data_IF_215086425514
#
_entry.id   IF_215086425514
#
_cell.length_a   1.000
_cell.length_b   1.000
_cell.length_c   1.000
_cell.angle_alpha   90.00
_cell.angle_beta   90.00
_cell.angle_gamma   90.00
#
_symmetry.space_group_name_H-M   'P 1'
#
loop_
_entity.id
_entity.type
_entity.pdbx_description
1 polymer ?
#
# COMPACT_ATOMS: atom_id res chain seq x y z
N UNK A 1 -15.99 -10.48 18.95
CA UNK A 1 -15.19 -9.35 19.08
C UNK A 1 -13.55 -9.36 18.38
N UNK A 2 -13.29 -8.54 18.05
CA UNK A 2 -11.23 -8.61 17.18
C UNK A 2 -10.92 -7.96 18.14
N UNK A 3 -9.65 -8.71 18.42
CA UNK A 3 -9.15 -8.51 19.46
C UNK A 3 -8.23 -6.59 19.26
N UNK A 4 -8.10 -6.39 17.99
CA UNK A 4 -7.87 -5.19 17.65
C UNK A 4 -8.13 -4.10 17.98
N UNK A 5 -9.06 -4.27 18.96
CA UNK A 5 -10.70 -3.36 18.73
C UNK A 5 -11.31 -2.85 17.66
N UNK A 6 -11.23 -3.25 16.57
CA UNK A 6 -11.60 -2.68 15.09
C UNK A 6 -13.14 -4.02 15.18
N UNK A 7 -14.35 -2.61 15.24
CA UNK A 7 -15.50 -3.68 15.39
C UNK A 7 -15.52 -4.28 14.05
N UNK A 8 -15.98 -5.53 14.25
CA UNK A 8 -16.34 -6.69 12.85
C UNK A 8 -17.87 -5.93 12.29
N UNK A 9 -16.79 -5.68 11.29
CA UNK A 9 -18.29 -5.52 9.85
C UNK A 9 -19.27 -5.62 9.65
N UNK A 10 -20.53 -5.01 9.79
CA UNK A 10 -21.99 -5.35 10.17
C UNK A 10 -22.46 -5.24 8.28
N UNK A 11 -21.62 -4.58 7.60
CA UNK A 11 -21.58 -4.13 6.03
C UNK A 11 -22.14 -5.55 5.26
N UNK A 12 -23.16 -6.11 4.63
CA UNK A 12 -23.68 -6.99 3.99
C UNK A 12 -22.71 -7.95 2.82
N UNK A 13 -21.71 -6.88 2.32
CA UNK A 13 -20.61 -7.45 1.44
C UNK A 13 -19.66 -7.93 1.95
N UNK A 14 -19.25 -7.91 3.37
CA UNK A 14 -18.67 -8.78 4.18
C UNK A 14 -18.91 -10.45 4.82
N UNK A 15 -20.22 -10.68 4.32
CA UNK A 15 -20.93 -11.75 5.24
C UNK A 15 -19.92 -13.13 5.54
N UNK A 16 -19.44 -13.35 4.23
CA UNK A 16 -18.45 -14.36 4.12
C UNK A 16 -16.75 -14.48 3.85
N UNK A 17 -16.51 -13.02 4.34
CA UNK A 17 -15.32 -12.67 4.29
C UNK A 17 -14.80 -13.10 6.04
N UNK A 18 -13.39 -13.38 5.99
CA UNK A 18 -12.82 -13.59 6.88
C UNK A 18 -11.29 -13.09 7.05
N UNK A 19 -10.48 -13.13 8.46
CA UNK A 19 -9.11 -12.74 8.39
C UNK A 19 -8.37 -13.79 7.66
N UNK A 20 -8.76 -14.62 7.51
CA UNK A 20 -7.65 -15.68 6.63
C UNK A 20 -7.91 -14.98 4.94
N UNK A 21 -9.00 -14.67 4.56
CA UNK A 21 -8.83 -13.69 3.21
C UNK A 21 -8.38 -12.48 2.99
N UNK A 22 -7.95 -11.82 4.72
CA UNK A 22 -7.55 -10.30 4.69
C UNK A 22 -6.01 -10.06 3.99
N UNK A 23 -6.04 -8.89 2.82
CA UNK A 23 -4.22 -8.91 2.71
C UNK A 23 -3.46 -8.11 3.50
N UNK A 24 -4.16 -7.93 4.90
CA UNK A 24 -3.81 -7.25 5.99
C UNK A 24 -3.22 -8.68 7.10
N UNK A 25 -3.67 -10.09 6.73
CA UNK A 25 -3.24 -10.73 7.41
C UNK A 25 -2.10 -12.00 7.11
N UNK A 26 -1.00 -12.12 7.80
CA UNK A 26 0.30 -12.68 7.63
C UNK A 26 0.49 -13.49 8.40
N UNK A 27 0.60 -15.04 7.64
CA UNK A 27 2.06 -15.61 8.41
C UNK A 27 3.49 -15.02 8.17
N UNK A 28 3.86 -14.93 9.95
CA UNK A 28 5.20 -14.67 10.47
C UNK A 28 6.10 -15.41 10.36
N UNK A 29 7.09 -15.64 10.29
CA UNK A 29 8.32 -16.77 10.55
C UNK A 29 8.13 -18.21 9.82
N UNK A 30 9.50 -18.73 9.89
CA UNK A 30 9.49 -20.27 8.80
C UNK A 30 8.63 -21.27 9.75
N UNK A 31 8.01 -21.97 9.33
CA UNK A 31 7.42 -22.73 10.12
C UNK A 31 6.35 -22.57 10.80
N UNK A 32 5.95 -21.46 10.73
CA UNK A 32 4.88 -20.79 11.43
C UNK A 32 3.04 -20.93 10.64
N UNK A 33 2.38 -21.50 11.54
CA UNK A 33 1.33 -21.28 11.30
C UNK A 33 0.03 -20.54 11.79
N UNK A 34 0.70 -19.70 12.50
CA UNK A 34 0.44 -18.41 12.99
C UNK A 34 -0.22 -17.31 12.57
N UNK A 35 -1.11 -16.68 12.52
CA UNK A 35 -1.88 -15.42 11.60
C UNK A 35 -1.46 -13.99 12.48
N UNK A 36 -1.27 -13.16 11.58
CA UNK A 36 -0.60 -11.92 12.55
C UNK A 36 -1.31 -11.38 11.23
N UNK A 37 -1.98 -9.58 12.08
CA UNK A 37 -2.42 -8.75 11.63
C UNK A 37 -1.72 -7.72 11.63
N UNK A 38 -2.15 -6.71 10.39
CA UNK A 38 -0.86 -6.05 10.27
C UNK A 38 -1.50 -4.49 10.84
N UNK A 39 -2.73 -4.34 10.81
CA UNK A 39 -3.83 -3.30 11.76
C UNK A 39 -3.69 -3.51 13.21
N UNK A 40 -3.48 -4.18 13.73
CA UNK A 40 -3.08 -4.99 15.10
C UNK A 40 -1.76 -4.54 15.34
N UNK A 41 -0.87 -4.32 14.89
CA UNK A 41 0.52 -3.88 15.30
C UNK A 41 1.13 -5.64 15.14
N UNK A 42 0.49 -6.64 13.95
CA UNK A 42 1.31 -8.00 14.44
C UNK A 42 0.73 -8.45 15.68
N UNK A 43 -0.26 -8.33 15.80
CA UNK A 43 -1.43 -9.27 17.21
C UNK A 43 -1.92 -10.46 16.07
N UNK A 44 -1.11 -11.46 17.07
CA UNK A 44 -2.27 -13.09 16.41
C UNK A 44 -3.66 -12.75 16.10
N UNK A 45 -4.17 -13.30 15.27
CA UNK A 45 -5.87 -13.44 14.78
C UNK A 45 -6.10 -14.99 14.46
N UNK A 46 -7.23 -15.29 14.38
CA UNK A 46 -7.87 -15.94 13.92
C UNK A 46 -8.10 -15.97 12.44
N UNK A 47 -7.44 -17.06 12.47
CA UNK A 47 -8.39 -17.06 10.45
C UNK A 47 -9.95 -17.08 10.47
N UNK A 48 -10.39 -17.94 11.07
CA UNK A 48 -12.19 -17.84 11.07
C UNK A 48 -12.87 -16.35 11.55
N UNK A 49 -12.04 -15.35 12.28
CA UNK A 49 -12.79 -14.33 12.87
C UNK A 49 -13.14 -13.67 11.53
N UNK A 50 -14.78 -12.90 11.83
CA UNK A 50 -15.33 -12.13 10.76
C UNK A 50 -14.32 -10.89 10.24
N UNK A 51 -14.70 -10.52 9.13
CA UNK A 51 -14.35 -9.40 8.33
C UNK A 51 -14.23 -8.29 9.58
N UNK A 52 -13.24 -7.44 9.65
CA UNK A 52 -13.26 -6.03 10.51
C UNK A 52 -13.66 -5.11 9.30
N UNK A 53 -14.19 -4.01 9.71
CA UNK A 53 -14.32 -2.50 8.64
C UNK A 53 -12.85 -2.30 7.68
N UNK A 54 -11.83 -2.78 8.19
CA UNK A 54 -10.39 -2.74 7.09
C UNK A 54 -10.08 -3.25 6.46
N UNK A 55 -11.42 -4.97 6.69
CA UNK A 55 -11.07 -6.03 5.69
C UNK A 55 -10.52 -5.38 4.01
N UNK A 56 -9.42 -5.91 3.25
CA UNK A 56 -9.49 -5.67 2.39
C UNK A 56 -8.85 -7.36 1.41
N UNK A 57 -9.47 -7.16 -0.03
CA UNK A 57 -9.14 -8.49 -0.68
C UNK A 57 -7.37 -8.47 -0.73
N UNK A 58 -7.26 -9.74 -0.87
CA UNK A 58 -5.75 -10.25 -1.33
C UNK A 58 -5.43 -9.54 -3.17
N UNK A 59 -6.78 -9.87 -3.49
CA UNK A 59 -6.26 -9.14 -4.83
C UNK A 59 -6.19 -7.21 -5.39
N UNK A 60 -6.15 -6.92 -4.26
CA UNK A 60 -5.95 -4.99 -3.83
C UNK A 60 -4.90 -4.67 -5.35
N UNK A 61 -5.38 -4.02 -6.01
CA UNK A 61 -4.23 -3.68 -7.25
C UNK A 61 -3.44 -2.38 -6.79
N UNK A 62 -2.45 -2.07 -6.87
CA UNK A 62 -1.65 -0.94 -6.69
C UNK A 62 -1.89 -0.19 -7.90
N UNK A 63 -2.55 -0.41 -8.97
CA UNK A 63 -2.85 0.52 -9.97
C UNK A 63 -4.42 1.22 -9.28
N UNK A 64 -4.97 0.52 -8.74
CA UNK A 64 -6.70 0.98 -8.49
C UNK A 64 -6.36 1.82 -7.21
N UNK A 65 -5.51 1.70 -6.89
CA UNK A 65 -5.11 2.11 -5.27
C UNK A 65 -4.80 3.69 -5.35
N UNK A 66 -3.73 3.93 -6.01
CA UNK A 66 -2.76 5.33 -5.64
C UNK A 66 -2.43 5.93 -4.94
N UNK A 67 -2.43 4.53 -2.90
CA UNK A 67 -2.05 5.27 -1.94
C UNK A 67 -0.57 6.15 -1.53
N UNK A 68 0.31 4.88 -2.01
CA UNK A 68 1.76 5.44 -2.28
C UNK A 68 2.14 6.23 -3.08
N UNK A 69 1.87 6.81 -4.44
CA UNK A 69 1.96 8.03 -5.33
C UNK A 69 0.96 9.17 -4.39
N UNK A 70 -0.09 8.73 -3.97
CA UNK A 70 -0.62 10.17 -2.99
C UNK A 70 0.82 11.04 -2.01
N UNK A 71 -0.07 11.72 -1.02
CA UNK A 71 0.85 12.37 -0.13
C UNK A 71 1.03 11.48 0.89
N UNK A 72 1.39 9.92 1.01
CA UNK A 72 1.56 9.58 2.04
C UNK A 72 2.87 9.29 2.04
N UNK A 73 3.95 9.28 0.87
CA UNK A 73 5.57 9.20 1.22
C UNK A 73 5.99 10.84 0.53
N UNK A 74 7.24 11.03 1.30
CA UNK A 74 7.29 12.48 0.68
C UNK A 74 8.71 12.06 -0.47
N UNK A 75 9.52 11.02 -0.21
CA UNK A 75 10.41 10.81 -1.69
C UNK A 75 9.81 9.48 -2.21
N UNK A 76 9.84 9.58 -3.51
CA UNK A 76 9.97 8.53 -4.54
C UNK A 76 11.48 8.90 -5.16
N UNK A 77 12.16 7.32 -4.84
CA UNK A 77 13.96 7.67 -4.88
C UNK A 77 14.01 6.98 -6.70
N UNK A 78 14.86 7.72 -7.35
CA UNK A 78 14.88 6.76 -8.76
C UNK A 78 16.71 6.79 -8.85
N UNK A 79 16.86 5.23 -9.33
CA UNK A 79 17.77 5.12 -9.56
C UNK A 79 18.37 5.72 -10.98
N UNK A 80 19.78 5.00 -11.18
CA UNK A 80 20.08 5.13 -12.62
C UNK A 80 19.44 4.37 -14.06
N UNK A 81 19.08 2.91 -13.16
CA UNK A 81 18.57 2.16 -14.18
C UNK A 81 17.33 2.06 -14.07
N UNK A 82 16.33 3.30 -13.40
CA UNK A 82 15.23 3.26 -13.34
C UNK A 82 14.75 3.93 -15.07
N UNK A 83 13.51 3.02 -15.48
CA UNK A 83 13.45 3.41 -17.11
C UNK A 83 12.30 5.19 -17.46
N UNK A 84 12.33 5.47 -15.99
CA UNK A 84 11.54 6.58 -15.98
C UNK A 84 12.18 8.10 -16.25
N UNK A 85 13.90 7.73 -15.78
CA UNK A 85 14.45 8.45 -15.94
C UNK A 85 15.22 8.86 -17.24
N UNK A 86 15.32 8.27 -17.86
CA UNK A 86 15.81 7.93 -19.81
C UNK A 86 14.04 8.78 -20.42
N UNK A 87 13.14 8.23 -20.02
CA UNK A 87 11.83 8.37 -20.76
C UNK A 87 11.46 9.73 -20.71
N UNK A 88 11.08 10.01 -18.95
CA UNK A 88 11.03 11.30 -18.54
C UNK A 88 11.45 12.29 -17.68
N UNK A 89 12.67 12.96 -18.24
CA UNK A 89 13.77 13.33 -17.66
C UNK A 89 13.06 14.42 -16.74
N UNK A 90 12.27 15.50 -17.22
CA UNK A 90 11.56 16.52 -16.66
C UNK A 90 10.82 16.44 -15.44
N UNK A 91 10.34 15.16 -15.04
CA UNK A 91 9.50 14.43 -14.30
C UNK A 91 11.05 13.86 -12.89
N UNK A 92 11.83 14.17 -13.14
CA UNK A 92 13.18 14.23 -12.42
C UNK A 92 13.67 15.76 -11.68
N UNK A 93 13.88 15.26 -10.10
CA UNK A 93 14.44 16.04 -9.62
C UNK A 93 15.74 15.89 -8.60
N UNK A 94 16.84 16.49 -8.60
CA UNK A 94 18.29 16.07 -7.59
C UNK A 94 17.83 16.87 -6.64
N UNK A 95 18.02 16.12 -5.39
CA UNK A 95 17.91 16.84 -3.84
C UNK A 95 18.72 16.05 -3.49
N UNK A 96 19.44 16.94 -2.52
CA UNK A 96 20.77 16.10 -1.71
C UNK A 96 21.26 14.72 -2.04
N UNK A 97 21.94 15.22 -3.10
CA UNK A 97 22.74 13.80 -4.43
C UNK A 97 21.99 12.96 -4.74
N UNK A 98 20.74 13.13 -4.52
CA UNK A 98 20.02 11.81 -4.68
C UNK A 98 18.70 11.91 -5.88
N UNK A 99 18.06 11.61 -6.79
CA UNK A 99 17.22 11.17 -7.48
C UNK A 99 15.94 11.42 -7.19
N UNK A 100 14.99 12.09 -7.43
CA UNK A 100 13.60 11.85 -6.78
C UNK A 100 12.99 12.10 -7.85
N UNK A 101 11.23 11.34 -8.20
CA UNK A 101 10.69 11.68 -9.07
C UNK A 101 9.67 13.43 -8.59
N UNK A 102 9.38 13.99 -9.27
CA UNK A 102 8.75 15.48 -8.56
C UNK A 102 7.61 15.37 -8.24
N UNK A 103 7.38 15.94 -7.17
CA UNK A 103 5.96 16.38 -6.46
C UNK A 103 5.12 17.59 -6.81
N UNK A 104 3.82 17.32 -6.83
CA UNK A 104 3.40 18.58 -7.29
C UNK A 104 3.01 19.43 -5.81
N UNK A 105 2.11 20.34 -5.84
CA UNK A 105 2.15 21.31 -4.56
C UNK A 105 1.15 20.44 -4.03
N UNK A 106 0.38 19.88 -4.21
CA UNK A 106 -0.58 19.10 -2.94
C UNK A 106 0.16 17.44 -2.37
N UNK A 107 1.58 17.48 -2.92
CA UNK A 107 2.80 16.54 -2.14
C UNK A 107 2.33 15.69 -3.25
N UNK A 108 1.45 15.33 -4.22
CA UNK A 108 1.49 14.14 -5.15
C UNK A 108 2.24 14.12 -5.99
N UNK A 109 2.87 12.46 -6.26
CA UNK A 109 3.99 12.23 -7.15
C UNK A 109 3.46 12.23 -8.51
N UNK A 110 4.06 13.25 -9.65
CA UNK A 110 4.16 13.85 -10.77
C UNK A 110 3.69 12.56 -11.81
N UNK A 111 4.06 11.28 -11.76
CA UNK A 111 3.07 10.26 -12.44
C UNK A 111 1.51 9.67 -12.02
N UNK A 112 1.07 10.38 -11.07
CA UNK A 112 -0.14 10.22 -10.56
C UNK A 112 -0.93 10.60 -11.12
N UNK A 113 -2.42 10.17 -11.81
CA UNK A 113 -3.48 10.61 -12.95
C UNK A 113 -4.33 11.16 -11.48
N UNK A 114 -5.79 11.93 -12.33
CA UNK A 114 -6.56 12.41 -11.70
C UNK A 114 -7.43 10.85 -10.92
N UNK A 115 -7.53 9.96 -11.92
CA UNK A 115 -8.22 8.45 -11.57
C UNK A 115 -7.61 7.55 -10.49
N UNK A 116 -6.63 8.61 -9.55
CA UNK A 116 -5.63 7.58 -8.63
C UNK A 116 -4.63 6.55 -9.87
N UNK A 117 -4.43 6.50 -11.00
CA UNK A 117 -3.66 5.56 -11.47
C UNK A 117 -2.32 6.30 -11.60
N UNK A 118 -0.76 5.36 -11.79
CA UNK A 118 0.15 5.64 -12.30
C UNK A 118 0.39 5.47 -13.66
N UNK A 119 0.61 6.68 -14.07
CA UNK A 119 0.84 7.14 -15.51
C UNK A 119 1.92 6.40 -16.02
N UNK A 120 2.83 5.78 -15.44
CA UNK A 120 4.18 5.00 -15.98
C UNK A 120 4.18 3.93 -15.09
N UNK A 121 2.79 3.07 -15.17
CA UNK A 121 2.92 2.15 -13.99
C UNK A 121 4.05 1.10 -14.13
N UNK A 122 4.00 0.49 -15.44
CA UNK A 122 4.83 -0.32 -16.28
C UNK A 122 6.71 0.58 -16.10
N UNK A 123 6.96 1.12 -15.88
CA UNK A 123 8.13 2.02 -15.72
C UNK A 123 8.80 2.65 -14.73
N UNK A 124 7.89 2.57 -13.51
CA UNK A 124 7.82 2.82 -12.45
C UNK A 124 9.04 2.51 -11.41
N UNK A 125 9.43 3.56 -11.14
CA UNK A 125 10.86 3.37 -9.99
C UNK A 125 11.10 2.43 -9.22
N UNK A 126 12.13 1.69 -9.20
CA UNK A 126 12.38 0.51 -8.30
C UNK A 126 11.88 0.16 -7.08
N UNK A 127 11.59 1.15 -6.18
CA UNK A 127 11.55 1.34 -4.89
C UNK A 127 9.86 1.18 -5.08
N UNK A 128 8.74 1.60 -6.16
CA UNK A 128 7.78 1.92 -6.27
C UNK A 128 7.32 0.15 -6.85
N UNK A 129 8.37 -0.68 -7.05
CA UNK A 129 8.18 -2.32 -7.40
C UNK A 129 8.68 -3.31 -6.33
N UNK A 130 8.92 -2.49 -5.35
CA UNK A 130 10.12 -3.62 -4.54
C UNK A 130 8.73 -3.06 -3.43
N UNK A 131 7.84 -2.06 -3.30
CA UNK A 131 6.79 -2.02 -2.41
C UNK A 131 5.94 -2.97 -2.04
N UNK A 132 5.65 -3.65 -1.27
CA UNK A 132 5.00 -4.92 -1.27
C UNK A 132 3.24 -4.57 -0.53
N UNK A 133 2.23 -4.95 -0.89
CA UNK A 133 1.24 -4.76 -1.26
C UNK A 133 0.95 -5.62 0.58
N UNK A 134 0.13 -5.31 1.11
CA UNK A 134 -0.12 -5.89 2.50
C UNK A 134 0.34 -5.42 3.21
N UNK A 135 1.51 -4.82 3.17
CA UNK A 135 2.99 -4.84 4.20
C UNK A 135 2.36 -3.40 5.03
N UNK A 136 2.92 -3.29 6.16
CA UNK A 136 3.05 -2.12 7.48
C UNK A 136 2.54 -1.15 6.72
N UNK A 137 3.80 -0.74 5.62
CA UNK A 137 3.79 0.24 4.85
C UNK A 137 2.58 0.98 4.11
N UNK A 138 2.10 0.10 3.44
CA UNK A 138 0.86 -0.37 2.44
C UNK A 138 -0.36 0.65 3.64
N UNK A 139 -0.10 -0.23 4.79
CA UNK A 139 -1.49 -0.19 5.54
C UNK A 139 -1.16 1.44 6.08
N UNK A 140 -0.19 1.64 6.43
CA UNK A 140 -0.10 3.39 6.63
C UNK A 140 -0.46 4.51 5.79
N UNK A 141 0.10 3.93 4.53
CA UNK A 141 -0.41 4.94 3.25
C UNK A 141 -1.52 4.84 2.47
N UNK A 142 -2.14 4.25 2.77
CA UNK A 142 -3.82 4.20 2.69
C UNK A 142 -4.38 4.50 3.76
N UNK A 143 -4.37 4.40 4.88
CA UNK A 143 -4.46 5.20 6.10
C UNK A 143 -4.40 6.95 5.78
N UNK A 144 -3.33 7.51 5.82
CA UNK A 144 -2.78 8.57 5.71
C UNK A 144 -3.44 9.55 4.57
N UNK A 145 -3.93 8.93 3.55
CA UNK A 145 -4.93 9.55 2.33
C UNK A 145 -6.03 9.31 2.73
N UNK A 146 -6.78 8.39 3.66
CA UNK A 146 -8.24 8.41 4.46
C UNK A 146 -8.95 7.27 3.20
N UNK A 147 -8.39 6.16 2.82
CA UNK A 147 -8.63 4.99 2.11
C UNK A 147 -9.19 3.61 2.75
N UNK A 148 -8.41 4.27 4.43
CA UNK A 148 -9.23 3.01 5.52
C UNK A 148 -9.55 3.85 6.47
#
# INVERSE_FOLDING_TARGET
MHPSGFETSTKPNHKFESCASCIWAHLRGPGTKKLRCVGTNFQRINPEWPACEHWTPKSLDCLDCGACCGSAFDVVEVSRQDPVRARQPDWIVKKEGRYQMKRRSNNTCQALQADMKCSIYSDRPQCCRDFERGSANCWFARRRIGLM
#
